data_IF_301266932466
#
_entry.id   IF_301266932466
#
_cell.length_a   1.000
_cell.length_b   1.000
_cell.length_c   1.000
_cell.angle_alpha   90.00
_cell.angle_beta   90.00
_cell.angle_gamma   90.00
#
_symmetry.space_group_name_H-M   'P 1'
#
loop_
_entity.id
_entity.type
_entity.pdbx_description
1 polymer ?
#
# COMPACT_ATOMS: atom_id res chain seq x y z
N UNK A 1 19.19 -17.70 7.78
CA UNK A 1 18.01 -17.44 9.12
C UNK A 1 16.89 -17.53 8.49
N UNK A 2 16.01 -18.50 9.16
CA UNK A 2 14.67 -18.91 8.40
C UNK A 2 13.17 -17.97 9.36
N UNK A 3 12.28 -18.21 9.17
CA UNK A 3 11.22 -17.72 9.07
C UNK A 3 11.27 -17.58 10.53
N UNK A 4 11.31 -19.12 10.96
CA UNK A 4 11.06 -19.04 12.72
C UNK A 4 11.84 -18.43 13.45
N UNK A 5 13.07 -18.29 13.04
CA UNK A 5 14.55 -17.70 14.00
C UNK A 5 13.85 -16.80 14.09
N UNK A 6 13.60 -15.68 12.76
CA UNK A 6 13.53 -14.81 12.39
C UNK A 6 12.08 -13.84 13.82
N UNK A 7 11.39 -14.80 13.32
CA UNK A 7 9.91 -14.55 14.10
C UNK A 7 10.41 -13.88 15.30
N UNK A 8 11.14 -15.43 15.98
CA UNK A 8 11.69 -15.08 17.36
C UNK A 8 12.46 -14.16 18.07
N UNK A 9 13.49 -13.45 16.74
CA UNK A 9 14.25 -12.47 17.46
C UNK A 9 13.17 -11.18 17.11
N UNK A 10 12.33 -11.00 16.62
CA UNK A 10 11.95 -9.94 16.04
C UNK A 10 10.77 -9.67 17.24
N UNK A 11 10.41 -10.85 18.08
CA UNK A 11 9.29 -10.52 18.87
C UNK A 11 7.99 -11.00 17.81
N UNK A 12 7.54 -11.06 16.77
CA UNK A 12 6.69 -11.31 16.26
C UNK A 12 5.54 -12.71 16.98
N UNK A 13 3.97 -12.80 16.76
CA UNK A 13 3.47 -13.54 16.91
C UNK A 13 3.41 -14.67 15.56
N UNK A 14 2.99 -14.15 14.46
CA UNK A 14 3.44 -14.80 13.55
C UNK A 14 3.47 -14.07 12.38
N UNK A 15 4.32 -14.71 11.01
CA UNK A 15 4.01 -14.47 9.97
C UNK A 15 3.30 -14.95 8.79
N UNK A 16 2.57 -14.34 7.93
CA UNK A 16 1.31 -15.08 6.90
C UNK A 16 2.24 -15.99 6.27
N UNK A 17 0.99 -17.24 6.23
CA UNK A 17 1.69 -18.58 5.63
C UNK A 17 1.76 -18.79 4.16
N UNK A 18 1.31 -17.76 3.68
CA UNK A 18 1.40 -17.46 2.20
C UNK A 18 2.47 -16.62 1.70
N UNK A 19 3.51 -15.94 2.53
CA UNK A 19 4.89 -15.49 2.73
C UNK A 19 6.27 -16.23 3.55
N UNK A 20 6.81 -16.55 1.67
CA UNK A 20 8.66 -17.18 1.92
C UNK A 20 9.08 -16.45 2.38
N UNK A 21 9.79 -16.16 3.68
CA UNK A 21 10.46 -15.30 4.36
C UNK A 21 12.31 -15.59 4.80
N UNK A 22 13.35 -15.26 4.68
CA UNK A 22 14.68 -15.86 4.46
C UNK A 22 15.55 -14.87 4.66
N UNK A 23 16.33 -15.02 5.63
CA UNK A 23 17.57 -13.83 5.81
C UNK A 23 18.29 -15.15 5.16
N UNK A 24 19.13 -14.57 4.12
CA UNK A 24 20.68 -15.36 3.67
C UNK A 24 21.84 -14.32 4.50
N UNK A 25 22.18 -14.95 5.65
CA UNK A 25 23.44 -14.00 7.05
C UNK A 25 24.33 -13.51 5.85
N UNK A 26 25.11 -14.66 4.65
CA UNK A 26 26.36 -14.96 4.76
C UNK A 26 26.12 -13.77 3.55
N UNK A 27 25.15 -12.97 2.86
CA UNK A 27 25.04 -12.15 1.75
C UNK A 27 24.26 -11.05 2.46
N UNK A 28 23.78 -10.72 3.58
CA UNK A 28 23.19 -9.89 3.99
C UNK A 28 21.78 -9.43 3.53
N UNK A 29 20.80 -10.62 2.66
CA UNK A 29 20.09 -10.24 2.02
C UNK A 29 18.48 -11.24 2.80
N UNK A 30 17.50 -10.27 2.75
CA UNK A 30 16.44 -10.83 3.35
C UNK A 30 15.34 -11.57 2.04
N UNK A 31 15.32 -12.51 1.88
CA UNK A 31 14.25 -13.13 0.78
C UNK A 31 12.56 -13.03 1.21
N UNK A 32 11.86 -12.74 0.32
CA UNK A 32 10.72 -12.48 0.54
C UNK A 32 10.13 -13.14 -1.31
N UNK A 33 9.04 -14.63 -0.64
CA UNK A 33 8.65 -15.06 -1.57
C UNK A 33 7.00 -14.78 -1.18
N UNK A 34 6.34 -14.51 -2.75
CA UNK A 34 4.72 -14.67 -1.94
C UNK A 34 4.49 -15.23 -3.24
N UNK A 35 2.89 -15.72 -2.63
CA UNK A 35 2.34 -17.08 -3.44
C UNK A 35 1.32 -16.16 -4.37
N UNK A 36 0.81 -16.57 -5.81
CA UNK A 36 0.14 -16.21 -6.81
C UNK A 36 -1.14 -15.62 -6.05
N UNK A 37 -1.80 -16.58 -5.25
CA UNK A 37 -3.28 -15.63 -4.41
C UNK A 37 -3.16 -14.82 -3.93
N UNK A 38 -1.88 -14.75 -3.14
CA UNK A 38 -1.67 -13.14 -2.07
C UNK A 38 -1.72 -12.08 -3.44
N UNK A 39 -1.04 -11.77 -4.31
CA UNK A 39 -0.56 -10.82 -5.00
C UNK A 39 -2.00 -10.66 -5.87
N UNK A 40 -2.72 -11.30 -5.61
CA UNK A 40 -4.32 -10.89 -6.33
C UNK A 40 -5.16 -10.63 -5.14
N UNK A 41 -4.52 -10.56 -3.82
CA UNK A 41 -5.34 -10.13 -2.59
C UNK A 41 -5.53 -8.70 -2.89
N UNK A 42 -6.34 -7.82 -1.86
CA UNK A 42 -6.49 -6.36 -1.08
C UNK A 42 -5.22 -6.71 -0.28
N UNK A 43 -4.53 -5.36 -0.69
CA UNK A 43 -3.45 -4.75 0.03
C UNK A 43 -3.18 -4.89 1.54
N UNK A 44 -4.16 -4.84 1.74
CA UNK A 44 -4.41 -4.71 3.71
C UNK A 44 -4.77 -6.21 3.82
N UNK A 45 -4.36 -7.19 3.43
CA UNK A 45 -4.47 -8.78 3.61
C UNK A 45 -2.94 -8.70 4.06
N UNK A 46 -2.42 -9.31 5.29
CA UNK A 46 -1.66 -9.75 5.94
C UNK A 46 -0.51 -10.52 4.86
N UNK A 47 -0.90 -11.18 4.03
CA UNK A 47 -0.63 -11.89 2.90
C UNK A 47 -0.40 -11.22 1.71
N UNK A 48 -0.93 -10.02 1.49
CA UNK A 48 -0.80 -9.34 0.39
C UNK A 48 0.12 -8.03 0.67
N UNK A 49 0.21 -7.63 2.47
CA UNK A 49 1.24 -6.48 2.90
C UNK A 49 2.60 -6.23 2.53
N UNK A 50 3.38 -6.88 1.45
CA UNK A 50 4.77 -7.35 1.82
C UNK A 50 5.76 -5.85 1.71
N UNK A 51 4.99 -4.77 1.76
CA UNK A 51 5.75 -3.43 2.37
C UNK A 51 5.75 -3.34 3.31
N UNK A 52 4.74 -3.64 4.21
CA UNK A 52 4.64 -3.84 5.78
C UNK A 52 5.64 -4.91 6.53
N UNK A 53 5.47 -5.46 5.91
CA UNK A 53 6.44 -6.77 6.24
C UNK A 53 8.02 -6.53 6.32
N UNK A 54 8.63 -6.33 4.83
CA UNK A 54 9.20 -5.77 4.88
C UNK A 54 9.81 -4.50 5.59
N UNK A 55 9.12 -3.50 5.61
CA UNK A 55 9.73 -2.39 7.04
C UNK A 55 9.83 -2.75 8.29
N UNK A 56 8.68 -3.87 9.17
CA UNK A 56 8.89 -4.27 10.10
C UNK A 56 10.19 -5.21 10.49
N UNK A 57 10.25 -6.24 9.37
CA UNK A 57 11.75 -6.31 9.23
C UNK A 57 13.00 -5.95 9.29
N UNK A 58 12.94 -5.29 8.20
CA UNK A 58 14.11 -4.18 7.76
C UNK A 58 14.73 -3.15 9.23
N UNK A 59 13.51 -2.60 9.22
CA UNK A 59 13.88 -1.31 10.11
C UNK A 59 14.52 -1.49 11.44
N UNK A 60 14.31 -2.89 12.17
CA UNK A 60 15.27 -3.19 13.40
C UNK A 60 16.04 -3.95 12.95
N UNK A 61 16.68 -4.90 12.05
CA UNK A 61 18.22 -5.36 11.51
C UNK A 61 18.63 -4.94 10.52
N UNK A 62 18.34 -3.03 10.41
CA UNK A 62 19.33 -2.28 9.20
C UNK A 62 20.90 -2.52 8.97
N UNK A 63 21.28 -3.37 10.20
CA UNK A 63 22.94 -3.58 10.45
C UNK A 63 23.05 -4.59 9.68
N UNK A 64 21.62 -5.86 9.71
CA UNK A 64 22.49 -6.95 9.15
C UNK A 64 21.76 -7.06 7.47
N UNK A 65 20.82 -6.65 7.59
CA UNK A 65 19.97 -6.42 6.27
C UNK A 65 20.95 -5.70 5.15
N UNK A 66 21.21 -5.68 3.96
CA UNK A 66 21.47 -4.67 3.11
C UNK A 66 20.98 -4.58 1.61
N UNK A 67 19.96 -5.56 1.72
CA UNK A 67 19.03 -5.86 0.50
C UNK A 67 17.73 -6.54 0.84
N UNK A 68 16.82 -6.08 0.28
CA UNK A 68 15.47 -7.23 -0.03
C UNK A 68 15.37 -7.50 -0.82
N UNK A 69 14.71 -8.43 -1.45
CA UNK A 69 14.82 -9.42 -2.73
C UNK A 69 13.47 -9.98 -2.64
N UNK A 70 12.40 -9.23 -3.40
CA UNK A 70 10.98 -9.57 -3.56
C UNK A 70 10.91 -10.65 -4.69
N UNK A 71 10.34 -11.76 -4.79
CA UNK A 71 9.98 -12.78 -5.79
C UNK A 71 8.60 -12.89 -5.82
N UNK A 72 7.58 -13.58 -6.71
CA UNK A 72 6.42 -13.79 -6.58
C UNK A 72 5.96 -14.92 -7.58
N UNK A 73 4.86 -16.02 -6.84
CA UNK A 73 4.32 -16.85 -8.32
C UNK A 73 3.22 -16.08 -9.20
N UNK A 74 3.51 -16.24 -10.36
CA UNK A 74 3.02 -15.09 -11.31
C UNK A 74 1.31 -15.84 -11.25
N UNK A 75 0.26 -15.13 -11.24
CA UNK A 75 -1.20 -15.58 -11.88
C UNK A 75 -1.48 -15.84 -12.85
N UNK A 76 -2.25 -16.91 -12.87
CA UNK A 76 -3.09 -17.41 -14.20
C UNK A 76 -3.61 -16.37 -15.09
N UNK A 77 -4.67 -15.43 -14.18
CA UNK A 77 -5.37 -14.73 -14.64
C UNK A 77 -4.79 -13.22 -14.70
N UNK A 78 -3.62 -13.22 -14.61
CA UNK A 78 -3.33 -11.77 -14.18
C UNK A 78 -3.57 -10.46 -15.18
N UNK A 79 -3.57 -10.86 -16.52
CA UNK A 79 -4.35 -9.69 -17.20
C UNK A 79 -5.50 -9.43 -16.92
N UNK A 80 -6.30 -10.02 -16.28
CA UNK A 80 -7.72 -9.22 -16.01
C UNK A 80 -7.74 -8.93 -14.28
N UNK A 81 -6.52 -8.94 -13.73
CA UNK A 81 -6.69 -8.76 -11.96
C UNK A 81 -6.13 -7.84 -12.10
N UNK A 82 -7.20 -6.49 -11.53
CA UNK A 82 -6.63 -4.93 -11.19
C UNK A 82 -6.18 -5.70 -9.74
N UNK A 83 -6.15 -6.24 -8.98
CA UNK A 83 -5.58 -6.70 -7.49
C UNK A 83 -3.72 -6.77 -8.00
N UNK A 84 -3.70 -7.66 -9.16
CA UNK A 84 -2.36 -8.00 -9.51
C UNK A 84 -1.58 -6.48 -10.17
N UNK A 85 -2.80 -5.93 -11.09
CA UNK A 85 -2.18 -4.57 -11.09
C UNK A 85 -1.63 -3.50 -10.08
N UNK A 86 -2.04 -3.47 -8.96
CA UNK A 86 -2.06 -2.48 -8.10
C UNK A 86 -0.63 -3.35 -7.45
N UNK A 87 -0.91 -4.24 -7.03
CA UNK A 87 0.56 -5.35 -6.69
C UNK A 87 1.78 -5.04 -7.48
N UNK A 88 2.01 -4.84 -8.88
CA UNK A 88 3.30 -4.83 -9.46
C UNK A 88 2.91 -3.16 -9.35
N UNK A 89 2.32 -2.23 -9.57
CA UNK A 89 2.49 -0.88 -9.41
C UNK A 89 3.38 -0.66 -7.85
N UNK A 90 2.68 -1.21 -6.76
CA UNK A 90 3.48 -1.04 -5.85
C UNK A 90 4.64 -1.57 -5.74
N UNK A 91 5.36 -2.58 -6.13
CA UNK A 91 6.57 -3.52 -6.24
C UNK A 91 7.19 -2.31 -7.46
N UNK A 92 6.93 -1.98 -8.06
CA UNK A 92 7.89 -0.76 -8.87
C UNK A 92 7.95 0.51 -8.64
N UNK A 93 7.10 1.35 -6.91
CA UNK A 93 7.43 2.04 -6.76
C UNK A 93 8.33 1.60 -5.49
N UNK A 94 8.18 0.43 -4.81
CA UNK A 94 9.07 0.08 -3.90
C UNK A 94 10.50 0.06 -4.48
N UNK A 95 10.89 -0.40 -5.70
CA UNK A 95 12.03 -0.17 -6.56
C UNK A 95 12.35 1.80 -6.75
N UNK A 96 11.88 2.59 -7.17
CA UNK A 96 11.92 3.28 -6.78
C UNK A 96 12.76 4.49 -5.79
N UNK A 97 11.90 4.03 -4.69
CA UNK A 97 12.06 4.73 -3.88
C UNK A 97 13.19 4.37 -2.58
N UNK A 98 13.16 2.94 -2.96
CA UNK A 98 14.44 2.34 -1.81
C UNK A 98 15.57 1.49 -2.81
N UNK A 99 16.95 1.88 -2.65
CA UNK A 99 17.95 1.61 -3.31
C UNK A 99 18.38 0.39 -3.27
N UNK A 100 17.95 -0.27 -1.51
CA UNK A 100 18.04 -1.51 -1.09
C UNK A 100 16.64 -2.60 -1.25
N UNK A 101 15.98 -1.91 -2.08
CA UNK A 101 14.88 -3.42 -2.34
C UNK A 101 15.08 -3.33 -3.86
N UNK A 102 15.02 -4.92 -4.36
CA UNK A 102 15.39 -5.42 -5.32
C UNK A 102 14.37 -6.50 -5.63
N UNK A 103 13.97 -6.68 -7.27
CA UNK A 103 13.24 -7.94 -7.39
C UNK A 103 13.74 -9.16 -8.08
N UNK A 104 14.00 -10.43 -8.13
CA UNK A 104 14.01 -11.33 -8.66
C UNK A 104 14.30 -11.47 -10.01
N UNK A 105 14.76 -12.29 -10.72
CA UNK A 105 15.18 -11.95 -11.89
C UNK A 105 13.92 -12.49 -12.83
N UNK A 106 13.35 -13.36 -12.37
CA UNK A 106 11.97 -14.35 -12.98
C UNK A 106 11.20 -12.85 -13.22
N UNK A 107 10.77 -12.30 -12.34
CA UNK A 107 9.69 -11.46 -12.17
C UNK A 107 9.70 -10.23 -12.91
N UNK A 108 10.93 -9.92 -13.69
CA UNK A 108 11.61 -8.80 -14.09
C UNK A 108 10.49 -8.38 -15.30
N UNK A 109 9.90 -9.33 -15.87
CA UNK A 109 9.24 -9.54 -17.55
C UNK A 109 7.75 -9.17 -17.00
N UNK A 110 7.43 -9.14 -15.88
CA UNK A 110 5.61 -9.17 -15.51
C UNK A 110 6.06 -7.32 -15.23
N UNK A 111 7.04 -7.02 -14.62
CA UNK A 111 7.19 -5.43 -14.14
C UNK A 111 7.36 -4.47 -15.39
N UNK A 112 8.21 -4.98 -16.54
CA UNK A 112 8.56 -4.48 -17.84
C UNK A 112 7.27 -4.59 -18.51
N UNK A 113 5.92 -5.88 -18.43
CA UNK A 113 4.78 -5.44 -19.50
C UNK A 113 3.96 -4.55 -18.55
N UNK A 114 4.11 -4.36 -17.37
CA UNK A 114 3.17 -3.56 -16.81
C UNK A 114 3.72 -1.70 -17.06
N UNK A 115 4.63 -1.88 -16.91
CA UNK A 115 5.06 -0.30 -16.98
C UNK A 115 5.14 -0.04 -18.78
N UNK A 116 5.18 -0.34 -19.75
CA UNK A 116 4.59 -0.51 -21.62
C UNK A 116 3.27 -0.39 -21.06
N UNK A 117 2.80 -1.06 -20.83
CA UNK A 117 0.66 -1.23 -21.01
C UNK A 117 0.86 0.35 -20.61
N UNK A 118 1.05 0.81 -19.42
CA UNK A 118 0.67 2.41 -18.87
C UNK A 118 1.59 3.72 -19.55
N UNK A 119 2.51 3.27 -20.15
CA UNK A 119 3.30 4.34 -20.40
C UNK A 119 2.81 5.47 -21.20
N UNK A 120 2.42 4.96 -22.09
CA UNK A 120 1.28 6.56 -22.98
C UNK A 120 -0.16 6.60 -22.48
N UNK A 121 -0.64 6.56 -21.35
CA UNK A 121 -1.79 6.02 -20.86
C UNK A 121 -2.19 7.48 -19.97
N UNK A 122 -3.00 7.93 -20.41
CA UNK A 122 -3.52 8.73 -19.53
C UNK A 122 -4.22 8.66 -18.79
N UNK A 123 -3.68 8.50 -17.20
CA UNK A 123 -4.14 8.60 -15.65
C UNK A 123 -5.37 9.67 -15.68
N UNK A 124 -6.42 9.11 -15.17
CA UNK A 124 -7.74 9.52 -14.25
C UNK A 124 -7.99 9.34 -13.35
N UNK A 125 -8.20 10.66 -12.10
CA UNK A 125 -8.29 10.48 -11.21
C UNK A 125 -10.23 10.30 -10.56
N UNK A 126 -10.55 8.78 -9.91
CA UNK A 126 -11.91 9.39 -9.10
C UNK A 126 -12.52 10.30 -9.03
N UNK A 127 -13.83 10.53 -9.12
CA UNK A 127 -14.19 12.22 -8.84
C UNK A 127 -14.47 12.48 -7.13
N UNK A 128 -14.71 12.92 -6.28
CA UNK A 128 -15.34 12.75 -5.45
C UNK A 128 -16.56 12.64 -4.98
N UNK A 129 -17.26 11.69 -4.49
CA UNK A 129 -18.99 11.58 -4.50
C UNK A 129 -19.22 12.54 -3.67
N UNK A 130 -20.32 13.18 -3.62
CA UNK A 130 -21.13 13.60 -2.62
C UNK A 130 -21.62 12.94 -1.50
N UNK A 131 -20.95 12.72 -0.47
CA UNK A 131 -21.58 12.06 0.60
C UNK A 131 -22.89 12.62 1.17
N UNK A 132 -23.78 11.73 0.74
CA UNK A 132 -24.74 12.07 1.73
C UNK A 132 -24.94 12.17 3.17
N UNK A 133 -25.38 13.14 3.94
CA UNK A 133 -24.85 13.41 5.48
C UNK A 133 -25.74 11.73 6.22
N UNK A 134 -24.54 11.19 6.50
CA UNK A 134 -24.74 9.81 7.56
C UNK A 134 -24.77 10.70 8.54
N UNK A 135 -26.39 10.17 9.42
CA UNK A 135 -26.87 11.02 10.51
C UNK A 135 -26.39 9.65 11.74
N UNK A 136 -26.17 8.53 11.54
CA UNK A 136 -25.93 7.92 12.97
C UNK A 136 -24.99 6.66 12.67
N UNK A 137 -23.45 7.43 12.71
CA UNK A 137 -22.32 6.98 13.03
C UNK A 137 -22.05 6.13 14.16
N UNK A 138 -22.16 4.46 13.72
CA UNK A 138 -21.96 3.47 15.10
C UNK A 138 -20.28 3.90 15.85
N UNK A 139 -20.29 4.28 17.06
CA UNK A 139 -18.95 4.68 17.97
C UNK A 139 -18.40 3.50 17.62
N UNK A 140 -17.57 3.60 18.20
CA UNK A 140 -16.11 2.72 17.95
C UNK A 140 -16.20 2.14 16.65
N UNK A 141 -15.80 2.85 15.38
CA UNK A 141 -15.43 2.66 14.06
C UNK A 141 -14.58 4.02 13.16
N UNK A 142 -14.05 3.67 12.58
CA UNK A 142 -13.15 3.90 11.08
C UNK A 142 -13.93 5.42 11.12
N UNK A 143 -14.94 5.41 10.42
CA UNK A 143 -15.93 6.47 9.98
C UNK A 143 -16.30 7.24 11.31
N UNK A 144 -16.66 7.04 12.53
CA UNK A 144 -16.65 7.67 14.53
C UNK A 144 -15.55 8.77 14.26
N UNK A 145 -14.53 8.14 13.51
CA UNK A 145 -12.93 8.53 14.32
C UNK A 145 -12.70 10.09 13.45
N UNK A 146 -13.00 9.27 12.03
CA UNK A 146 -12.78 10.48 11.29
C UNK A 146 -13.74 11.42 11.08
N UNK A 147 -15.08 11.17 11.73
CA UNK A 147 -15.93 12.54 11.81
C UNK A 147 -15.50 12.96 13.13
N UNK A 148 -15.12 12.49 14.04
CA UNK A 148 -14.68 13.12 15.43
C UNK A 148 -13.29 14.35 15.16
N UNK A 149 -12.18 13.65 14.42
CA UNK A 149 -10.99 14.71 13.48
C UNK A 149 -11.81 15.80 12.64
N UNK A 150 -12.72 15.48 12.10
CA UNK A 150 -13.16 16.83 11.14
C UNK A 150 -13.84 17.79 12.06
N UNK A 151 -14.88 17.60 13.33
CA UNK A 151 -15.56 18.05 13.87
C UNK A 151 -14.73 18.62 14.71
N UNK A 152 -13.72 18.08 15.85
CA UNK A 152 -13.47 18.82 16.58
C UNK A 152 -12.01 19.34 17.03
N UNK A 153 -10.71 19.19 15.25
CA UNK A 153 -9.30 20.11 15.02
C UNK A 153 -8.76 18.97 16.09
N UNK A 154 -9.19 18.51 17.22
CA UNK A 154 -7.95 18.00 18.23
C UNK A 154 -6.91 17.70 17.65
N UNK A 155 -7.08 16.45 16.66
CA UNK A 155 -5.79 15.91 16.28
C UNK A 155 -5.20 16.59 15.94
N UNK A 156 -4.74 17.63 15.22
CA UNK A 156 -3.80 18.59 14.63
C UNK A 156 -3.64 19.71 15.29
N UNK A 157 -3.97 19.92 16.52
CA UNK A 157 -3.79 21.08 17.64
C UNK A 157 -1.88 21.16 17.40
N UNK A 158 -1.81 22.85 17.01
CA UNK A 158 -0.72 23.29 16.69
C UNK A 158 -0.33 23.31 15.53
N UNK A 159 -0.94 22.20 14.22
CA UNK A 159 -0.50 22.20 12.71
C UNK A 159 -1.96 22.82 12.03
N UNK A 160 -1.68 24.40 12.04
CA UNK A 160 -2.51 24.86 10.86
C UNK A 160 -2.49 24.71 9.28
N UNK A 161 -4.01 23.07 8.76
CA UNK A 161 -3.75 23.92 7.39
C UNK A 161 -4.49 24.72 6.66
N UNK A 162 -3.90 24.94 5.68
CA UNK A 162 -4.66 25.82 4.57
C UNK A 162 -6.20 25.07 4.33
N UNK A 163 -6.30 23.86 3.73
CA UNK A 163 -6.97 22.98 3.82
C UNK A 163 -7.28 21.80 4.49
N UNK A 164 -8.12 21.53 4.97
CA UNK A 164 -8.21 19.78 5.52
C UNK A 164 -9.45 19.57 5.27
N UNK A 165 -9.64 17.94 5.28
CA UNK A 165 -11.00 17.04 4.52
C UNK A 165 -10.83 15.96 4.47
N UNK A 166 -11.97 14.83 4.32
CA UNK A 166 -11.54 13.74 4.22
C UNK A 166 -11.93 13.02 2.84
N UNK A 167 -11.80 12.14 2.84
CA UNK A 167 -12.59 10.77 1.29
C UNK A 167 -12.05 11.23 0.27
N UNK A 168 -10.79 11.57 0.03
CA UNK A 168 -10.40 11.74 -1.19
C UNK A 168 -10.04 10.43 -1.76
N UNK A 169 -10.69 10.22 -2.81
CA UNK A 169 -10.81 9.03 -3.69
C UNK A 169 -10.03 8.78 -4.25
N UNK A 170 -8.81 7.83 -4.57
CA UNK A 170 -8.00 7.46 -5.66
C UNK A 170 -8.23 6.32 -6.45
N UNK A 171 -9.20 6.50 -6.89
CA UNK A 171 -9.69 4.96 -8.13
C UNK A 171 -8.88 5.93 -9.17
N UNK A 172 -7.70 5.47 -9.90
CA UNK A 172 -6.93 5.40 -11.30
C UNK A 172 -7.94 4.83 -12.35
N UNK A 173 -7.71 5.43 -13.11
CA UNK A 173 -8.67 4.86 -14.44
C UNK A 173 -7.51 5.38 -15.89
N UNK A 174 -7.72 4.79 -16.64
CA UNK A 174 -7.27 4.95 -18.65
C UNK A 174 -8.25 5.95 -18.75
N UNK A 175 -7.74 7.31 -19.48
CA UNK A 175 -8.59 8.25 -20.38
C UNK A 175 -9.87 8.44 -19.63
N UNK A 176 -11.17 7.67 -19.52
CA UNK A 176 -11.93 7.89 -18.34
C UNK A 176 -12.38 7.30 -17.68
N UNK A 177 -13.29 7.66 -16.51
CA UNK A 177 -13.76 6.45 -15.02
C UNK A 177 -14.84 5.94 -16.05
N UNK A 178 -14.48 4.50 -16.00
CA UNK A 178 -15.63 3.22 -16.16
C UNK A 178 -14.70 2.12 -15.51
N UNK A 179 -15.90 1.13 -15.55
CA UNK A 179 -15.59 0.02 -14.82
C UNK A 179 -14.71 -0.60 -15.59
N UNK A 180 -14.57 -0.79 -17.14
CA UNK A 180 -13.54 -1.60 -18.07
C UNK A 180 -12.39 -0.56 -18.00
N UNK A 181 -12.33 0.50 -18.25
CA UNK A 181 -10.55 1.74 -17.35
C UNK A 181 -10.26 1.52 -16.14
N UNK A 182 -10.79 0.89 -15.15
CA UNK A 182 -10.07 0.76 -13.83
C UNK A 182 -8.98 -0.27 -13.78
N UNK A 183 -7.36 0.56 -13.52
CA UNK A 183 -6.08 -0.06 -13.40
C UNK A 183 -6.25 -0.97 -12.04
N UNK A 184 -6.95 -0.14 -11.14
CA UNK A 184 -6.83 -0.70 -9.53
C UNK A 184 -7.86 -1.49 -8.92
N UNK A 185 -8.44 -2.20 -8.27
CA UNK A 185 -9.31 -2.75 -7.96
C UNK A 185 -10.18 -1.65 -7.38
N UNK A 186 -11.38 -1.71 -7.05
CA UNK A 186 -12.32 -0.94 -6.37
C UNK A 186 -11.67 0.51 -6.88
N UNK A 187 -13.28 1.19 -7.29
CA UNK A 187 -14.07 2.90 -7.12
C UNK A 187 -14.23 3.33 -5.79
N UNK A 188 -14.07 3.03 -4.98
CA UNK A 188 -14.00 2.35 -3.30
C UNK A 188 -12.90 2.94 -2.37
N UNK A 189 -11.55 2.94 -2.78
CA UNK A 189 -10.24 3.28 -2.15
C UNK A 189 -10.57 5.09 -2.26
N UNK A 190 -10.49 5.66 -0.84
CA UNK A 190 -10.32 6.76 -0.53
C UNK A 190 -8.95 7.35 0.81
N UNK A 191 -8.61 8.03 0.31
CA UNK A 191 -7.84 8.28 1.89
C UNK A 191 -8.59 9.04 2.99
N UNK A 192 -8.38 8.58 3.86
CA UNK A 192 -9.67 9.03 4.97
C UNK A 192 -9.58 10.65 5.63
N UNK A 193 -8.47 10.70 6.02
CA UNK A 193 -7.97 12.56 6.05
C UNK A 193 -7.13 13.29 5.70
N UNK A 194 -7.32 14.29 4.71
CA UNK A 194 -5.83 14.87 4.13
C UNK A 194 -5.93 16.18 4.31
N UNK A 195 -4.91 16.95 4.15
CA UNK A 195 -4.66 18.25 4.48
C UNK A 195 -3.57 18.64 3.50
N UNK A 196 -3.87 20.09 3.21
CA UNK A 196 -2.68 21.39 2.57
C UNK A 196 -1.54 22.07 3.02
N UNK A 197 -0.84 22.01 3.32
CA UNK A 197 -0.21 23.27 4.14
C UNK A 197 1.31 24.22 3.73
N UNK A 198 0.77 25.05 3.33
CA UNK A 198 1.77 25.45 2.34
C UNK A 198 1.81 24.50 1.11
N UNK A 199 2.90 24.36 0.53
CA UNK A 199 3.94 23.03 -0.73
C UNK A 199 3.39 21.65 -0.22
N UNK A 200 2.91 21.36 1.27
CA UNK A 200 3.07 20.19 1.74
C UNK A 200 1.79 19.26 1.33
N UNK A 201 0.86 17.98 0.97
CA UNK A 201 0.05 17.36 1.05
C UNK A 201 0.15 15.94 2.17
N UNK A 202 -0.33 16.36 3.07
CA UNK A 202 -0.30 15.35 4.50
C UNK A 202 -1.90 14.31 3.66
N UNK A 203 -1.44 13.37 4.17
CA UNK A 203 -2.40 11.79 4.04
C UNK A 203 -2.48 11.64 6.02
N UNK A 204 -3.89 11.05 6.11
CA UNK A 204 -3.52 10.17 7.11
C UNK A 204 -4.73 9.31 6.96
N UNK A 205 -4.05 8.02 7.08
CA UNK A 205 -5.12 6.82 7.37
C UNK A 205 -5.57 6.31 8.46
N UNK A 206 -6.49 6.23 9.13
CA UNK A 206 -7.17 5.80 10.38
C UNK A 206 -7.59 4.23 10.36
N UNK A 207 -7.25 3.84 11.66
CA UNK A 207 -7.40 2.26 11.85
C UNK A 207 -8.05 2.08 13.58
N UNK A 208 -9.02 1.69 13.73
CA UNK A 208 -9.69 1.25 15.25
C UNK A 208 -9.60 0.22 15.14
N UNK A 209 -8.55 -0.44 16.49
CA UNK A 209 -8.76 -1.41 16.67
C UNK A 209 -8.23 -2.90 15.91
N UNK A 210 -7.37 -2.04 15.08
CA UNK A 210 -6.53 -2.69 13.89
C UNK A 210 -5.19 -2.52 14.01
N UNK A 211 -4.41 -3.69 14.78
CA UNK A 211 -2.57 -3.65 14.58
C UNK A 211 -2.31 -4.64 13.07
N UNK A 212 -3.09 -4.43 11.63
CA UNK A 212 -2.49 -5.21 11.07
C UNK A 212 -1.24 -4.59 9.95
N UNK A 213 -0.10 -5.36 9.45
CA UNK A 213 0.77 -4.20 8.59
C UNK A 213 -0.08 -3.63 7.58
N UNK A 214 -0.79 -4.02 7.00
CA UNK A 214 -1.69 -3.65 5.75
C UNK A 214 -1.96 -2.17 6.40
N UNK A 215 -1.69 -1.64 6.97
CA UNK A 215 -2.25 -0.24 7.01
C UNK A 215 -0.99 0.79 6.55
N UNK A 216 0.83 0.12 5.96
CA UNK A 216 1.67 0.51 6.24
C UNK A 216 1.90 0.34 4.37
N UNK A 217 0.87 -0.53 3.78
CA UNK A 217 1.18 -1.05 2.21
C UNK A 217 -0.03 0.09 1.86
N UNK A 218 -0.97 0.65 2.20
CA UNK A 218 -2.18 1.39 1.96
C UNK A 218 -1.81 2.48 1.82
N UNK A 219 -1.16 3.29 3.20
CA UNK A 219 -0.74 4.49 3.32
C UNK A 219 0.66 4.64 2.19
N UNK A 220 1.49 4.09 2.07
CA UNK A 220 2.53 3.70 0.99
C UNK A 220 1.98 3.95 -0.72
N UNK A 221 0.99 3.09 -0.70
CA UNK A 221 0.20 3.44 -1.90
C UNK A 221 -0.35 4.09 -2.21
N UNK A 222 -1.58 4.88 -1.75
CA UNK A 222 -1.71 6.47 -1.66
C UNK A 222 -0.85 7.35 -1.75
N UNK A 223 0.02 7.73 -0.82
CA UNK A 223 1.02 8.06 -0.96
C UNK A 223 1.51 8.28 -2.56
N UNK A 224 2.17 7.23 -2.97
CA UNK A 224 2.69 7.36 -4.49
C UNK A 224 1.82 7.31 -5.32
N UNK A 225 0.18 7.19 -5.40
CA UNK A 225 -0.65 7.87 -6.32
C UNK A 225 -0.45 9.43 -6.46
N UNK A 226 -0.72 10.14 -5.05
CA UNK A 226 -0.31 10.91 -5.06
C UNK A 226 0.95 11.80 -5.97
N UNK A 227 1.96 11.45 -5.40
CA UNK A 227 3.31 11.72 -5.99
C UNK A 227 3.14 11.50 -7.54
N UNK A 228 2.24 10.79 -8.08
CA UNK A 228 2.44 10.10 -9.58
C UNK A 228 1.52 11.43 -10.44
N UNK A 229 0.63 12.18 -9.87
CA UNK A 229 -0.44 13.11 -10.53
C UNK A 229 -0.37 14.36 -9.90
N UNK A 230 0.42 14.57 -9.20
CA UNK A 230 0.44 16.26 -8.58
C UNK A 230 2.03 16.75 -8.45
#
# INVERSE_FOLDING_TARGET
MDAQTLKKQLGFRLFPSKLDINLDENKDILYIGIEASSVCDNMQQDSSAFEGWIFCIYAPMQDKIKQVELSWLIPDEKDQNTHYNRFLYRVIKMQQHFNWFSVASDNHQELAAFRNRYKDVKLVLNQPRVAGKQTDLKEKTEAFLERAFMDEKQFYKGIQFDSFNHQLPVGLFMDSISQNSSIFPGNKGAIDLWGIRKDEFWIFELKFNNSKVGILSEILFYLWIMEDLF
#
